data_IF_711939134544
#
_entry.id   IF_711939134544
#
_cell.length_a   1.000
_cell.length_b   1.000
_cell.length_c   1.000
_cell.angle_alpha   90.00
_cell.angle_beta   90.00
_cell.angle_gamma   90.00
#
_symmetry.space_group_name_H-M   'P 1'
#
loop_
_entity.id
_entity.type
_entity.pdbx_description
1 polymer ?
#
# COMPACT_ATOMS: atom_id res chain seq x y z
N UNK A 1 32.68 21.89 0.11
CA UNK A 1 31.31 22.70 0.51
C UNK A 1 30.31 22.20 1.04
N UNK A 2 30.19 22.27 2.32
CA UNK A 2 28.59 21.68 2.12
C UNK A 2 27.52 22.49 1.73
N UNK A 3 26.59 21.97 1.12
CA UNK A 3 25.54 22.74 0.27
C UNK A 3 24.50 23.11 1.50
N UNK A 4 24.37 22.99 2.68
CA UNK A 4 23.74 23.25 3.56
C UNK A 4 24.22 24.12 4.48
N UNK A 5 25.58 24.26 4.79
CA UNK A 5 26.02 25.54 5.12
C UNK A 5 25.92 26.59 4.79
N UNK A 6 25.21 27.47 5.73
CA UNK A 6 24.81 28.85 5.93
C UNK A 6 26.74 29.57 6.15
N UNK A 7 26.80 29.91 5.02
CA UNK A 7 28.54 30.23 4.23
C UNK A 7 28.77 31.91 4.70
N UNK A 8 29.53 31.91 5.25
CA UNK A 8 30.09 33.62 5.21
C UNK A 8 29.72 34.65 4.81
N UNK A 9 29.23 34.42 3.12
CA UNK A 9 28.07 35.20 2.82
C UNK A 9 26.85 35.31 3.32
N UNK A 10 26.38 34.29 3.29
CA UNK A 10 24.36 33.80 4.07
C UNK A 10 24.31 34.25 5.39
N UNK A 11 25.64 33.90 6.13
CA UNK A 11 25.53 34.83 7.76
C UNK A 11 25.51 36.22 7.64
N UNK A 12 26.61 36.72 6.76
CA UNK A 12 26.79 38.45 6.95
C UNK A 12 25.36 39.07 6.06
N UNK A 13 24.68 38.29 5.15
CA UNK A 13 23.58 38.88 4.20
C UNK A 13 22.62 38.56 5.39
N UNK A 14 22.28 37.44 6.12
CA UNK A 14 21.48 37.88 7.37
C UNK A 14 21.40 38.57 8.85
N UNK A 15 21.95 38.57 9.08
CA UNK A 15 22.58 39.09 10.06
C UNK A 15 22.17 41.09 9.65
N UNK A 16 22.98 41.51 8.40
CA UNK A 16 22.46 42.77 7.77
C UNK A 16 21.51 42.97 7.87
N UNK A 17 20.76 41.84 7.45
CA UNK A 17 18.95 42.39 7.02
C UNK A 17 18.60 42.40 8.77
N UNK A 18 18.77 42.02 9.49
CA UNK A 18 18.40 41.67 11.43
C UNK A 18 18.77 43.22 11.73
N UNK A 19 19.91 43.26 11.29
CA UNK A 19 20.38 44.71 11.87
C UNK A 19 19.42 46.06 11.09
N UNK A 20 19.55 46.18 9.53
CA UNK A 20 18.64 47.20 9.01
C UNK A 20 17.18 47.10 9.69
N UNK A 21 16.39 45.76 9.66
CA UNK A 21 15.08 45.83 10.18
C UNK A 21 14.85 46.18 11.58
N UNK A 22 15.36 45.63 12.74
CA UNK A 22 15.39 45.39 14.09
C UNK A 22 16.09 46.42 14.81
N UNK A 23 17.31 47.08 13.93
CA UNK A 23 18.32 47.70 14.73
C UNK A 23 18.18 49.22 14.51
N UNK A 24 17.79 49.29 13.28
CA UNK A 24 17.80 50.72 12.49
C UNK A 24 19.33 51.28 12.13
N UNK A 25 20.45 49.96 11.86
CA UNK A 25 21.81 50.38 11.85
C UNK A 25 22.24 49.26 10.33
N UNK A 26 23.59 49.56 10.28
CA UNK A 26 24.10 48.67 9.06
C UNK A 26 24.90 47.43 9.76
N UNK A 27 24.86 46.46 9.07
CA UNK A 27 25.05 45.17 9.17
C UNK A 27 26.86 45.09 9.22
N UNK A 28 27.45 44.08 9.84
CA UNK A 28 29.00 44.29 10.12
C UNK A 28 29.33 43.60 8.47
N UNK A 29 30.62 44.36 8.58
CA UNK A 29 30.74 44.27 6.95
C UNK A 29 32.06 43.08 7.04
N UNK A 30 32.74 42.10 8.22
CA UNK A 30 33.19 41.03 8.35
C UNK A 30 32.46 40.37 9.48
N UNK A 31 32.61 38.57 9.68
CA UNK A 31 32.45 38.09 10.71
C UNK A 31 33.71 37.99 11.89
N UNK A 32 33.14 38.80 12.99
CA UNK A 32 34.26 38.81 14.14
C UNK A 32 34.89 37.73 14.54
N UNK A 33 35.92 37.49 15.00
CA UNK A 33 36.46 36.36 15.30
C UNK A 33 35.33 36.03 16.78
N UNK A 34 35.41 35.02 16.96
CA UNK A 34 34.38 34.26 18.03
C UNK A 34 35.20 32.91 18.49
N UNK A 35 34.70 32.88 20.18
CA UNK A 35 35.45 31.40 20.69
C UNK A 35 34.28 30.67 20.62
N UNK A 36 33.36 30.02 19.97
CA UNK A 36 32.38 29.00 19.95
C UNK A 36 32.83 28.34 21.88
N UNK A 37 31.59 28.60 22.47
CA UNK A 37 31.49 27.86 23.86
C UNK A 37 32.27 26.32 24.01
N UNK A 38 32.27 25.61 24.97
CA UNK A 38 32.73 24.20 24.86
C UNK A 38 31.42 23.21 24.57
N UNK A 39 31.31 22.31 23.60
CA UNK A 39 30.52 21.70 23.37
C UNK A 39 29.37 20.82 24.84
N UNK A 40 30.16 20.74 25.81
CA UNK A 40 30.05 20.04 27.03
C UNK A 40 29.01 21.42 27.48
N UNK A 41 29.34 22.82 27.46
CA UNK A 41 28.12 24.16 27.77
C UNK A 41 27.09 23.97 27.78
N UNK A 42 26.83 23.11 26.27
CA UNK A 42 25.81 23.08 25.57
C UNK A 42 24.87 21.89 25.85
N UNK A 43 25.15 20.95 26.86
CA UNK A 43 24.81 19.85 27.26
C UNK A 43 23.90 19.57 28.18
N UNK A 44 22.60 19.12 27.76
CA UNK A 44 21.42 19.32 28.96
C UNK A 44 21.78 18.12 29.35
N UNK A 45 22.35 16.71 28.97
CA UNK A 45 22.29 15.91 29.72
C UNK A 45 24.16 15.20 30.04
N UNK A 46 24.37 14.31 31.04
CA UNK A 46 25.66 14.44 31.11
C UNK A 46 26.83 13.59 29.94
N UNK A 47 25.86 13.44 29.07
CA UNK A 47 27.21 13.39 27.46
C UNK A 47 26.78 13.63 26.12
N UNK A 48 25.85 15.08 26.44
CA UNK A 48 24.89 15.83 25.17
C UNK A 48 23.84 14.83 24.52
N UNK A 49 23.33 13.95 24.97
CA UNK A 49 22.89 12.47 24.42
C UNK A 49 21.65 12.21 25.66
N UNK A 50 20.15 12.53 25.14
CA UNK A 50 19.30 11.74 25.83
C UNK A 50 19.53 10.32 25.46
N UNK A 51 19.48 9.78 24.57
CA UNK A 51 19.66 8.33 24.27
C UNK A 51 20.70 7.51 25.22
N UNK A 52 21.95 8.25 25.51
CA UNK A 52 23.04 7.54 26.26
C UNK A 52 22.83 7.93 27.63
N UNK A 53 22.25 9.10 28.31
CA UNK A 53 22.03 9.06 29.21
C UNK A 53 21.17 8.52 30.35
N UNK A 54 20.29 7.85 29.35
CA UNK A 54 19.14 6.58 30.24
C UNK A 54 17.80 7.88 30.92
N UNK A 55 18.33 9.12 30.73
CA UNK A 55 17.01 10.30 31.45
C UNK A 55 16.34 10.67 30.09
N UNK A 56 14.80 10.70 30.27
CA UNK A 56 14.11 10.47 29.42
C UNK A 56 13.76 9.75 28.71
N UNK A 57 12.31 10.03 28.03
CA UNK A 57 11.79 8.74 26.55
C UNK A 57 12.17 9.22 25.28
N UNK A 58 12.66 7.91 24.42
CA UNK A 58 13.10 8.05 22.93
C UNK A 58 11.67 8.51 21.88
N UNK A 59 11.90 8.69 21.09
CA UNK A 59 10.52 8.66 20.47
C UNK A 59 10.09 7.69 19.80
N UNK A 60 11.13 6.28 20.14
CA UNK A 60 10.53 4.81 20.16
C UNK A 60 9.71 4.62 21.49
N UNK A 61 10.26 5.28 22.64
CA UNK A 61 9.63 4.91 23.82
C UNK A 61 8.57 5.16 24.08
N UNK A 62 8.52 6.79 23.03
CA UNK A 62 6.95 7.04 23.01
C UNK A 62 6.14 6.36 22.27
N UNK A 63 6.58 6.13 20.99
CA UNK A 63 5.87 5.46 19.99
C UNK A 63 5.50 3.83 21.06
N UNK A 64 6.21 3.27 21.09
CA UNK A 64 5.64 2.07 21.55
C UNK A 64 4.68 2.09 23.09
N UNK A 65 4.86 3.31 23.91
CA UNK A 65 3.76 3.68 25.23
C UNK A 65 2.52 3.85 24.36
N UNK A 66 2.58 4.99 23.25
CA UNK A 66 1.39 5.41 22.40
C UNK A 66 0.58 4.19 21.55
N UNK A 67 1.50 3.20 21.10
CA UNK A 67 0.72 2.30 20.26
C UNK A 67 0.04 1.06 21.38
N UNK A 68 0.85 1.27 22.49
CA UNK A 68 0.05 0.07 23.42
C UNK A 68 -1.17 -0.08 23.70
N UNK A 69 -1.98 0.90 23.34
CA UNK A 69 -3.64 1.31 23.37
C UNK A 69 -4.02 1.11 22.28
N UNK A 70 -3.52 1.33 21.05
CA UNK A 70 -4.12 1.08 19.66
C UNK A 70 -3.92 0.03 18.83
N UNK A 71 -4.73 -0.42 17.85
CA UNK A 71 -6.00 0.26 17.71
C UNK A 71 -6.79 0.33 18.57
N UNK A 72 -7.90 1.43 18.78
CA UNK A 72 -8.68 1.11 19.74
C UNK A 72 -9.93 -0.06 19.73
N UNK A 73 -10.43 -0.44 20.83
CA UNK A 73 -10.57 -2.19 21.25
C UNK A 73 -12.38 -1.50 20.03
N UNK A 74 -12.81 -2.48 19.51
CA UNK A 74 -13.83 -2.56 18.98
C UNK A 74 -14.93 -3.71 19.08
N UNK A 75 -15.75 -3.74 19.27
CA UNK A 75 -16.96 -4.85 19.86
C UNK A 75 -17.22 -5.56 18.52
N UNK A 76 -16.54 -6.57 18.67
CA UNK A 76 -16.42 -8.08 17.25
C UNK A 76 -18.06 -8.63 17.13
N UNK A 77 -18.68 -8.08 15.87
CA UNK A 77 -19.87 -8.31 15.23
C UNK A 77 -20.17 -10.09 15.11
N UNK A 78 -21.09 -10.28 16.07
CA UNK A 78 -21.91 -11.31 16.64
C UNK A 78 -23.06 -11.87 15.49
N UNK A 79 -23.80 -10.82 15.05
CA UNK A 79 -25.07 -10.97 13.73
C UNK A 79 -24.71 -10.52 12.30
N UNK A 80 -25.42 -10.84 11.40
CA UNK A 80 -25.21 -10.60 10.30
C UNK A 80 -25.77 -8.66 10.30
N UNK A 81 -26.02 -8.50 10.75
CA UNK A 81 -26.84 -7.27 11.07
C UNK A 81 -25.89 -5.90 11.71
N UNK A 82 -25.29 -7.04 12.77
CA UNK A 82 -23.78 -6.47 13.40
C UNK A 82 -22.55 -6.24 12.69
N UNK A 83 -22.79 -7.13 11.68
CA UNK A 83 -21.73 -7.20 10.28
C UNK A 83 -21.82 -5.74 9.36
N UNK A 84 -22.55 -6.03 9.08
CA UNK A 84 -23.03 -5.09 7.76
C UNK A 84 -23.15 -3.22 8.68
N UNK A 85 -23.31 -3.52 9.57
CA UNK A 85 -23.06 -2.19 10.07
C UNK A 85 -21.92 -1.56 10.79
N UNK A 86 -20.62 -2.58 10.94
CA UNK A 86 -19.53 -2.59 11.24
C UNK A 86 -18.92 -2.55 9.58
N UNK A 87 -19.22 -3.11 8.62
CA UNK A 87 -18.72 -2.84 7.11
C UNK A 87 -19.61 -1.36 6.77
N UNK A 88 -20.23 -1.22 7.16
CA UNK A 88 -20.48 0.57 6.63
C UNK A 88 -19.47 1.82 7.57
N UNK A 89 -19.91 1.18 8.99
CA UNK A 89 -18.73 2.28 9.66
C UNK A 89 -17.58 2.20 9.47
N UNK A 90 -16.64 1.03 9.23
CA UNK A 90 -15.63 1.24 8.92
C UNK A 90 -14.84 1.38 7.67
N UNK A 91 -15.72 0.82 6.81
CA UNK A 91 -15.54 1.42 5.46
C UNK A 91 -16.01 2.76 4.94
N UNK A 92 -16.75 3.89 5.80
CA UNK A 92 -16.78 4.93 5.48
C UNK A 92 -15.32 5.26 6.33
N UNK A 93 -15.26 5.10 7.28
CA UNK A 93 -13.39 5.28 8.31
C UNK A 93 -12.58 5.62 7.22
N UNK A 94 -12.38 4.47 6.74
CA UNK A 94 -11.17 3.90 5.54
C UNK A 94 -11.59 5.16 4.48
N UNK A 95 -12.22 5.00 3.68
CA UNK A 95 -12.92 6.33 3.13
C UNK A 95 -12.39 7.48 3.10
N UNK A 96 -12.60 7.77 4.59
CA UNK A 96 -12.41 9.48 5.01
C UNK A 96 -10.85 9.31 5.34
N UNK A 97 -10.78 8.36 5.78
CA UNK A 97 -8.74 8.34 6.25
C UNK A 97 -7.61 8.18 5.34
N UNK A 98 -8.16 7.94 3.90
CA UNK A 98 -7.81 7.51 2.67
C UNK A 98 -7.68 8.37 1.92
N UNK A 99 -8.83 9.19 1.82
CA UNK A 99 -9.23 10.28 1.27
C UNK A 99 -9.80 10.13 -0.09
N UNK A 100 -10.44 8.62 -0.31
CA UNK A 100 -10.80 8.43 -1.52
C UNK A 100 -11.89 9.25 -2.04
N UNK A 101 -11.77 9.03 -2.88
CA UNK A 101 -12.56 9.93 -4.03
C UNK A 101 -13.23 8.62 -5.32
N UNK A 102 -14.50 8.48 -5.27
CA UNK A 102 -14.69 7.11 -6.23
C UNK A 102 -15.47 8.33 -7.39
N UNK A 103 -14.34 8.04 -8.58
CA UNK A 103 -14.47 8.90 -9.33
C UNK A 103 -15.62 7.75 -10.61
N UNK A 104 -16.99 7.91 -11.41
CA UNK A 104 -17.16 7.41 -12.25
C UNK A 104 -17.30 8.11 -13.50
N UNK A 105 -16.66 8.91 -13.74
CA UNK A 105 -15.68 9.67 -15.34
C UNK A 105 -15.80 8.43 -16.39
N UNK A 106 -16.23 8.91 -17.35
CA UNK A 106 -15.94 8.10 -18.56
C UNK A 106 -14.48 7.68 -18.76
N UNK A 107 -14.39 6.28 -18.58
CA UNK A 107 -13.33 5.49 -18.86
C UNK A 107 -11.91 6.17 -19.68
N UNK A 108 -12.30 6.55 -20.82
CA UNK A 108 -11.84 6.77 -21.82
C UNK A 108 -10.38 6.22 -22.34
N UNK A 109 -11.28 4.38 -22.40
CA UNK A 109 -10.30 3.39 -22.70
C UNK A 109 -9.73 3.61 -24.16
N UNK A 110 -8.04 3.09 -24.20
CA UNK A 110 -7.91 3.31 -25.21
C UNK A 110 -6.65 2.08 -25.59
N UNK A 111 -6.93 1.85 -26.66
CA UNK A 111 -6.48 0.45 -27.00
C UNK A 111 -4.80 1.10 -27.67
N UNK A 112 -3.84 0.32 -27.38
CA UNK A 112 -2.38 0.33 -27.49
C UNK A 112 -2.00 -0.52 -28.94
N UNK A 113 -2.13 -1.56 -28.45
CA UNK A 113 -1.25 -2.80 -29.09
C UNK A 113 -2.34 -4.33 -28.90
N UNK A 114 -2.34 -5.18 -29.77
CA UNK A 114 -2.58 -6.40 -29.60
C UNK A 114 -1.12 -7.32 -29.99
N UNK A 115 -0.84 -7.84 -28.97
CA UNK A 115 0.28 -8.84 -29.55
C UNK A 115 0.01 -10.11 -29.51
N UNK A 116 -0.38 -11.22 -30.60
CA UNK A 116 -0.68 -12.39 -30.29
C UNK A 116 0.59 -13.66 -29.71
N UNK A 117 -0.37 -14.52 -29.41
CA UNK A 117 0.49 -15.12 -28.60
C UNK A 117 -0.06 -16.73 -28.85
N UNK A 118 0.59 -18.05 -28.56
CA UNK A 118 0.07 -19.28 -28.59
C UNK A 118 -1.10 -19.46 -27.55
N UNK A 119 -2.28 -19.19 -27.79
CA UNK A 119 -3.16 -19.77 -26.84
C UNK A 119 -3.49 -19.06 -26.31
N UNK A 120 -3.68 -17.59 -26.14
CA UNK A 120 -3.74 -16.02 -25.61
C UNK A 120 -3.47 -15.02 -26.42
N UNK A 121 -4.04 -14.20 -26.21
CA UNK A 121 -3.39 -12.88 -26.70
C UNK A 121 -2.85 -11.65 -25.95
N UNK A 122 -2.15 -10.87 -25.43
CA UNK A 122 -2.08 -9.29 -24.85
C UNK A 122 -2.49 -8.11 -25.58
N UNK A 123 -3.56 -7.31 -24.62
CA UNK A 123 -4.08 -6.11 -25.24
C UNK A 123 -3.33 -5.07 -24.05
N UNK A 124 -2.46 -4.04 -24.84
CA UNK A 124 -2.10 -3.17 -24.07
C UNK A 124 -2.81 -2.52 -24.03
N UNK A 125 -3.73 -1.34 -23.25
CA UNK A 125 -4.85 -1.09 -23.29
C UNK A 125 -4.15 0.44 -21.77
N UNK A 126 -4.78 1.55 -22.15
CA UNK A 126 -4.96 3.08 -21.17
C UNK A 126 -6.29 2.85 -20.55
N UNK A 127 -6.76 3.23 -19.36
CA UNK A 127 -7.97 3.87 -19.12
C UNK A 127 -7.47 5.45 -17.93
N UNK A 128 -8.25 6.10 -18.23
CA UNK A 128 -8.39 7.73 -17.07
C UNK A 128 -8.85 6.95 -15.92
N UNK A 129 -8.06 7.04 -14.74
CA UNK A 129 -8.16 6.82 -13.14
C UNK A 129 -9.17 8.05 -12.70
N UNK A 130 -8.41 9.55 -12.95
CA UNK A 130 -8.88 10.56 -12.36
C UNK A 130 -8.50 11.57 -13.70
N UNK A 131 -9.04 12.79 -14.04
CA UNK A 131 -9.00 14.14 -14.65
C UNK A 131 -7.19 13.73 -15.05
N UNK A 132 -6.87 13.57 -16.13
CA UNK A 132 -4.92 13.22 -16.86
C UNK A 132 -3.86 12.21 -15.76
N UNK A 133 -5.08 11.26 -15.24
CA UNK A 133 -4.11 10.12 -14.72
C UNK A 133 -4.50 9.09 -15.15
N UNK A 134 -3.77 8.64 -16.11
CA UNK A 134 -3.64 7.68 -17.19
C UNK A 134 -2.78 6.14 -16.42
N UNK A 135 -4.04 5.40 -16.41
CA UNK A 135 -3.42 3.69 -15.76
C UNK A 135 -3.77 2.99 -16.93
N UNK A 136 -1.76 2.29 -17.37
CA UNK A 136 -1.85 1.56 -17.70
C UNK A 136 -2.18 -0.05 -17.76
N UNK A 137 -2.41 -0.89 -18.64
CA UNK A 137 -3.29 -2.05 -17.97
C UNK A 137 -2.39 -2.96 -19.39
N UNK A 138 -2.26 -4.45 -18.76
CA UNK A 138 -2.13 -5.10 -19.51
C UNK A 138 -3.44 -6.32 -19.67
N UNK A 139 -4.00 -6.53 -20.71
CA UNK A 139 -4.89 -7.86 -20.77
C UNK A 139 -4.93 -9.08 -21.45
N UNK A 140 -4.63 -9.83 -20.78
CA UNK A 140 -4.18 -11.38 -20.96
C UNK A 140 -5.54 -12.17 -21.52
N UNK A 141 -6.13 -12.15 -22.45
CA UNK A 141 -6.98 -12.72 -22.99
C UNK A 141 -6.87 -13.89 -23.71
N UNK A 142 -7.20 -15.56 -22.62
CA UNK A 142 -7.35 -16.57 -23.54
C UNK A 142 -8.06 -16.91 -24.29
N UNK A 143 -7.87 -17.88 -25.46
CA UNK A 143 -8.43 -17.83 -26.97
C UNK A 143 -9.65 -18.79 -26.29
N UNK A 144 -9.66 -19.58 -25.47
CA UNK A 144 -10.69 -20.10 -24.62
C UNK A 144 -10.83 -20.28 -23.52
N UNK A 145 -11.42 -18.86 -23.14
CA UNK A 145 -11.98 -18.68 -21.80
C UNK A 145 -12.48 -19.55 -21.08
N UNK A 146 -13.11 -19.64 -20.16
CA UNK A 146 -13.67 -20.20 -19.43
C UNK A 146 -15.02 -19.76 -18.61
N UNK A 147 -16.09 -20.77 -19.42
CA UNK A 147 -17.17 -19.92 -19.42
C UNK A 147 -18.07 -19.08 -18.26
N UNK A 148 -17.96 -19.86 -16.99
CA UNK A 148 -18.11 -19.00 -15.88
C UNK A 148 -16.91 -18.40 -14.99
N UNK A 149 -15.55 -17.87 -15.84
CA UNK A 149 -14.55 -17.47 -14.74
C UNK A 149 -15.06 -15.47 -15.00
N UNK A 150 -14.93 -14.84 -13.72
CA UNK A 150 -14.72 -13.71 -13.60
C UNK A 150 -13.34 -13.41 -13.49
N UNK A 151 -13.31 -12.23 -14.20
CA UNK A 151 -12.04 -11.61 -14.35
C UNK A 151 -11.34 -11.08 -13.60
N UNK A 152 -10.13 -11.33 -13.45
CA UNK A 152 -9.23 -11.08 -12.33
C UNK A 152 -8.24 -10.11 -12.41
N UNK A 153 -8.55 -9.00 -11.63
CA UNK A 153 -7.81 -7.43 -11.81
C UNK A 153 -6.18 -7.94 -10.97
N UNK A 154 -5.11 -7.60 -11.26
CA UNK A 154 -3.85 -8.12 -11.04
C UNK A 154 -3.02 -6.52 -10.97
N UNK A 155 -2.45 -6.82 -9.54
CA UNK A 155 -1.55 -5.60 -9.32
C UNK A 155 -0.50 -6.13 -8.25
N UNK A 156 0.78 -5.95 -9.05
CA UNK A 156 2.14 -5.77 -8.44
C UNK A 156 2.50 -4.67 -7.82
N UNK A 157 3.53 -4.27 -6.65
CA UNK A 157 3.95 -3.35 -6.16
C UNK A 157 5.45 -2.63 -7.02
N UNK A 158 5.93 -3.80 -7.93
CA UNK A 158 6.71 -4.04 -8.92
C UNK A 158 5.98 -3.44 -10.63
N UNK A 159 5.11 -3.29 -10.40
CA UNK A 159 4.19 -3.04 -11.44
C UNK A 159 3.93 -4.50 -12.40
N UNK A 160 2.82 -4.38 -13.43
CA UNK A 160 2.57 -5.41 -14.07
C UNK A 160 3.18 -6.54 -14.84
N UNK A 161 4.82 -5.74 -15.26
CA UNK A 161 5.61 -5.74 -16.39
C UNK A 161 6.36 -7.32 -15.30
N UNK A 162 6.64 -7.22 -14.15
CA UNK A 162 7.33 -7.96 -13.42
C UNK A 162 6.75 -9.34 -13.29
N UNK A 163 5.54 -9.73 -13.46
CA UNK A 163 4.88 -10.96 -13.80
C UNK A 163 4.32 -10.93 -14.98
N UNK A 164 3.99 -10.16 -15.47
CA UNK A 164 3.61 -10.09 -17.07
C UNK A 164 4.27 -10.31 -18.38
N UNK A 165 5.85 -10.63 -17.93
CA UNK A 165 6.69 -10.84 -19.24
C UNK A 165 6.58 -12.88 -19.32
N UNK A 166 7.39 -13.24 -20.38
CA UNK A 166 6.65 -14.60 -20.95
C UNK A 166 7.31 -15.69 -19.47
N UNK A 167 6.52 -16.61 -19.75
CA UNK A 167 7.23 -17.69 -18.34
C UNK A 167 6.53 -17.14 -16.74
N UNK A 168 5.73 -15.53 -17.17
CA UNK A 168 5.46 -14.94 -15.83
C UNK A 168 4.38 -15.87 -15.57
N UNK A 169 3.54 -15.55 -14.09
CA UNK A 169 2.32 -15.75 -13.55
C UNK A 169 0.94 -15.82 -14.66
N UNK A 170 1.11 -14.15 -15.13
CA UNK A 170 0.02 -13.85 -15.88
C UNK A 170 -0.41 -14.67 -16.71
N UNK A 171 0.48 -14.55 -17.95
CA UNK A 171 0.70 -16.17 -18.86
C UNK A 171 -0.12 -16.93 -18.33
N UNK A 172 0.65 -17.70 -17.32
CA UNK A 172 0.21 -18.95 -16.68
C UNK A 172 -1.59 -19.31 -16.19
N UNK A 173 -1.79 -18.58 -15.70
CA UNK A 173 -3.11 -17.86 -15.65
C UNK A 173 -3.96 -17.63 -16.97
N UNK A 174 -3.97 -17.36 -18.03
CA UNK A 174 -4.52 -16.98 -18.86
C UNK A 174 -4.50 -18.16 -19.59
N UNK A 175 -3.27 -18.81 -19.87
CA UNK A 175 -3.50 -20.48 -20.71
C UNK A 175 -4.18 -20.96 -19.80
N UNK A 176 -4.72 -21.20 -18.48
CA UNK A 176 -5.67 -21.82 -17.88
C UNK A 176 -6.77 -21.34 -17.79
N UNK A 177 -7.13 -20.23 -19.02
CA UNK A 177 -8.76 -20.07 -19.38
C UNK A 177 -9.14 -18.47 -18.28
N UNK A 178 -8.07 -17.77 -17.80
CA UNK A 178 -8.72 -17.03 -16.88
C UNK A 178 -8.00 -15.36 -17.46
N UNK A 179 -9.00 -14.35 -18.21
CA UNK A 179 -9.42 -13.37 -18.34
C UNK A 179 -8.68 -12.91 -17.37
N UNK A 180 -7.02 -12.14 -17.67
CA UNK A 180 -6.67 -11.42 -16.60
C UNK A 180 -5.95 -9.56 -17.09
N UNK A 181 -6.40 -8.92 -16.21
CA UNK A 181 -6.39 -7.40 -16.23
C UNK A 181 -5.08 -6.92 -15.06
N UNK A 182 -4.03 -7.05 -15.78
CA UNK A 182 -2.85 -6.19 -14.82
C UNK A 182 -2.52 -4.67 -15.06
N UNK A 183 -2.83 -4.27 -13.45
CA UNK A 183 -2.98 -2.77 -13.83
C UNK A 183 -1.26 -2.14 -12.71
N UNK A 184 -1.15 -1.13 -13.42
CA UNK A 184 0.00 -0.09 -13.18
C UNK A 184 -1.07 1.20 -12.36
N UNK A 185 -1.33 0.89 -10.72
CA UNK A 185 -1.41 1.84 -10.29
C UNK A 185 -0.94 3.31 -10.90
N UNK A 186 -0.89 4.58 -10.43
CA UNK A 186 -0.03 5.81 -10.47
C UNK A 186 1.14 5.73 -9.35
N UNK A 187 2.48 6.16 -10.22
CA UNK A 187 3.62 6.14 -9.87
C UNK A 187 4.43 5.04 -9.63
N UNK A 188 3.61 3.52 -10.23
CA UNK A 188 3.98 1.79 -9.98
C UNK A 188 4.45 2.02 -11.90
N UNK A 189 5.39 1.28 -12.07
CA UNK A 189 5.45 0.31 -13.22
C UNK A 189 5.67 1.04 -14.36
N UNK A 190 4.92 1.53 -15.66
CA UNK A 190 4.80 2.51 -16.55
C UNK A 190 4.57 4.11 -16.17
N UNK A 191 4.10 4.00 -14.87
CA UNK A 191 3.80 5.41 -14.71
C UNK A 191 5.06 5.94 -13.62
N UNK A 192 5.81 4.89 -13.53
CA UNK A 192 6.32 5.41 -12.33
C UNK A 192 7.60 6.81 -13.20
N UNK A 193 7.76 8.15 -11.96
CA UNK A 193 8.41 9.34 -12.44
C UNK A 193 9.89 9.01 -13.24
N UNK A 194 10.71 9.69 -14.18
CA UNK A 194 11.94 9.32 -14.26
C UNK A 194 12.80 9.46 -13.39
N UNK A 195 13.76 9.12 -13.26
CA UNK A 195 14.67 9.28 -12.54
C UNK A 195 14.62 8.57 -10.61
N UNK A 196 13.30 7.83 -10.89
CA UNK A 196 12.80 7.62 -9.16
C UNK A 196 13.61 6.49 -8.54
N UNK A 197 14.40 5.68 -9.24
CA UNK A 197 15.73 4.35 -8.77
C UNK A 197 16.84 5.27 -9.17
N UNK A 198 17.02 6.80 -9.25
CA UNK A 198 18.32 6.89 -9.14
C UNK A 198 18.96 6.89 -7.84
N UNK A 199 19.34 5.59 -7.54
CA UNK A 199 20.06 5.64 -6.05
C UNK A 199 21.43 6.78 -5.88
N UNK A 200 20.33 7.25 -4.61
CA UNK A 200 20.76 8.25 -3.95
C UNK A 200 22.10 7.82 -2.60
N UNK A 201 22.89 8.30 -2.46
CA UNK A 201 24.09 7.19 -1.80
C UNK A 201 23.45 7.36 -0.55
N UNK A 202 23.63 5.92 0.42
CA UNK A 202 23.08 6.23 1.86
C UNK A 202 22.23 4.69 2.10
N UNK A 203 22.75 4.31 3.25
CA UNK A 203 21.96 2.95 3.80
C UNK A 203 20.55 3.17 3.86
N UNK A 204 19.77 4.00 3.88
CA UNK A 204 18.67 4.33 3.95
C UNK A 204 17.35 4.86 2.90
N UNK A 205 17.79 4.08 1.83
CA UNK A 205 17.29 4.47 0.34
C UNK A 205 15.79 4.20 0.44
N UNK A 206 15.05 3.03 1.16
CA UNK A 206 13.97 2.97 1.35
C UNK A 206 13.00 4.69 1.79
N UNK A 207 14.02 5.14 2.88
CA UNK A 207 13.36 6.16 3.14
C UNK A 207 13.41 7.57 2.11
N UNK A 208 14.49 7.29 1.78
CA UNK A 208 15.04 8.47 0.48
C UNK A 208 14.76 7.88 -1.21
N UNK A 209 13.27 7.92 -1.66
CA UNK A 209 13.12 7.18 -3.31
C UNK A 209 11.52 8.33 -3.69
N UNK A 210 11.52 8.01 -4.69
CA UNK A 210 10.45 8.56 -5.52
C UNK A 210 9.10 8.34 -5.03
N UNK A 211 8.97 6.86 -4.51
CA UNK A 211 7.59 6.99 -3.76
C UNK A 211 7.56 7.33 -2.38
N UNK A 212 8.70 7.80 -1.64
CA UNK A 212 8.60 8.20 -0.41
C UNK A 212 8.24 9.64 -0.96
N UNK A 213 8.72 10.69 -1.84
CA UNK A 213 8.92 11.81 -2.03
C UNK A 213 7.20 11.74 -2.91
N UNK A 214 6.53 11.33 -3.13
CA UNK A 214 5.25 11.35 -3.96
C UNK A 214 4.24 10.72 -2.65
N UNK A 215 4.43 10.50 -1.86
CA UNK A 215 3.78 10.35 -0.66
C UNK A 215 3.93 11.25 0.20
N UNK A 216 5.24 12.15 0.24
CA UNK A 216 5.45 13.44 1.27
C UNK A 216 4.41 14.40 0.89
N UNK A 217 4.53 14.38 -0.61
CA UNK A 217 4.19 16.14 -1.55
C UNK A 217 2.32 15.71 -1.42
N UNK A 218 1.85 14.25 -1.65
CA UNK A 218 0.76 14.32 -0.97
C UNK A 218 0.42 14.62 0.43
N UNK A 219 0.32 14.16 1.41
CA UNK A 219 0.54 14.33 2.95
C UNK A 219 0.37 16.41 3.02
N UNK A 220 1.82 17.02 2.08
CA UNK A 220 1.78 18.31 2.17
C UNK A 220 0.15 19.08 1.61
N UNK A 221 -0.07 18.40 0.83
CA UNK A 221 -1.44 18.85 0.04
C UNK A 221 -2.71 18.45 0.41
N UNK A 222 -2.63 17.49 1.60
CA UNK A 222 -3.77 17.44 2.71
C UNK A 222 -4.18 16.40 1.30
N UNK A 223 -3.96 15.53 0.68
CA UNK A 223 -4.33 14.66 0.49
C UNK A 223 -3.58 13.02 0.71
N UNK A 224 -3.70 11.88 -0.31
CA UNK A 224 -3.33 10.49 0.36
C UNK A 224 -3.34 9.90 -1.15
N UNK A 225 -1.51 9.57 -1.42
CA UNK A 225 -1.10 8.98 -2.41
C UNK A 225 -1.61 7.35 -2.10
N UNK A 226 -1.79 7.20 -1.03
CA UNK A 226 -2.28 5.54 -1.29
C UNK A 226 -4.04 5.63 -1.52
N UNK A 227 -5.03 6.42 -1.06
CA UNK A 227 -6.20 6.15 -1.48
C UNK A 227 -6.13 6.45 -2.72
N UNK A 228 -5.49 7.20 -3.26
CA UNK A 228 -5.62 7.49 -4.76
C UNK A 228 -5.32 6.27 -5.35
N UNK A 229 -4.53 5.54 -5.01
CA UNK A 229 -3.98 4.38 -5.37
C UNK A 229 -4.82 3.25 -5.30
N UNK A 230 -5.59 3.33 -4.29
CA UNK A 230 -6.69 2.59 -4.45
C UNK A 230 -8.20 2.37 -5.24
N UNK A 231 -7.87 4.10 -5.38
CA UNK A 231 -8.92 4.53 -6.78
C UNK A 231 -8.62 3.65 -7.59
N UNK A 232 -7.56 3.86 -8.36
CA UNK A 232 -6.72 3.25 -9.15
C UNK A 232 -7.22 1.62 -9.58
N UNK A 233 -6.88 0.84 -8.11
CA UNK A 233 -7.33 -0.60 -7.76
C UNK A 233 -8.86 -0.53 -8.87
N UNK A 234 -9.38 0.36 -8.32
CA UNK A 234 -11.14 0.23 -7.96
C UNK A 234 -11.61 0.54 -9.68
N UNK A 235 -10.97 1.69 -10.34
CA UNK A 235 -10.88 2.14 -11.48
C UNK A 235 -9.98 0.45 -12.35
N UNK A 236 -9.41 -0.02 -12.08
CA UNK A 236 -9.46 -1.33 -12.72
C UNK A 236 -10.47 -2.13 -12.95
N UNK A 237 -11.32 -2.36 -11.84
CA UNK A 237 -12.30 -3.12 -11.68
C UNK A 237 -13.76 -2.35 -12.68
N UNK A 238 -13.96 -1.21 -12.55
CA UNK A 238 -14.77 -0.16 -13.26
C UNK A 238 -14.19 -0.70 -15.15
N UNK A 239 -13.12 -0.50 -15.38
CA UNK A 239 -12.42 -1.15 -16.54
C UNK A 239 -13.11 -2.78 -16.99
N UNK A 240 -12.51 -3.73 -16.40
CA UNK A 240 -12.81 -4.90 -16.08
C UNK A 240 -14.31 -5.53 -16.63
N UNK A 241 -15.03 -4.24 -15.50
CA UNK A 241 -16.46 -4.91 -15.91
C UNK A 241 -17.22 -4.02 -16.79
N UNK A 242 -16.58 -2.97 -17.57
CA UNK A 242 -17.25 -2.42 -18.76
C UNK A 242 -16.80 -3.38 -19.90
N UNK A 243 -15.77 -4.23 -19.96
CA UNK A 243 -15.56 -4.82 -21.02
C UNK A 243 -16.56 -5.95 -21.28
N UNK A 244 -16.95 -5.95 -22.92
CA UNK A 244 -17.76 -7.30 -23.63
C UNK A 244 -16.49 -8.91 -23.09
N UNK A 245 -17.84 -9.45 -23.01
CA UNK A 245 -17.17 -10.87 -23.26
C UNK A 245 -16.70 -11.04 -20.96
N UNK A 246 -16.69 -10.50 -20.68
CA UNK A 246 -16.26 -10.70 -19.19
C UNK A 246 -17.78 -10.36 -18.40
N UNK A 247 -17.89 -11.58 -17.64
CA UNK A 247 -19.08 -11.83 -16.71
C UNK A 247 -19.17 -9.90 -15.09
N UNK A 248 -20.04 -9.70 -15.52
CA UNK A 248 -20.27 -8.40 -14.94
C UNK A 248 -20.88 -8.71 -13.15
N UNK A 249 -20.96 -10.15 -12.97
CA UNK A 249 -21.54 -10.09 -11.79
C UNK A 249 -19.90 -9.32 -10.72
N UNK A 250 -19.13 -9.69 -11.27
CA UNK A 250 -18.04 -9.22 -10.47
C UNK A 250 -16.31 -9.79 -10.61
N UNK A 251 -15.35 -9.47 -10.23
CA UNK A 251 -13.99 -9.70 -10.56
C UNK A 251 -13.68 -10.04 -9.62
N UNK A 252 -12.75 -10.90 -9.70
CA UNK A 252 -11.61 -11.45 -8.37
C UNK A 252 -10.39 -10.58 -8.56
N UNK A 253 -9.79 -10.38 -7.47
CA UNK A 253 -8.31 -9.13 -7.21
C UNK A 253 -7.41 -10.85 -6.68
N UNK A 254 -6.14 -10.17 -7.08
CA UNK A 254 -5.04 -10.46 -6.96
C UNK A 254 -4.03 -9.07 -7.06
N UNK A 255 -3.60 -9.12 -5.51
CA UNK A 255 -2.64 -8.27 -4.94
C UNK A 255 -1.32 -8.77 -4.81
N UNK A 256 -0.21 -8.10 -4.51
CA UNK A 256 0.87 -8.85 -4.36
C UNK A 256 2.24 -7.76 -3.61
N UNK A 257 2.86 -7.64 -2.98
CA UNK A 257 3.82 -6.85 -1.83
C UNK A 257 2.77 -5.71 -1.95
N UNK A 258 2.88 -4.32 -2.15
CA UNK A 258 1.81 -3.59 -1.93
C UNK A 258 1.03 -3.60 -2.73
N UNK A 259 0.57 -4.37 -3.42
CA UNK A 259 -0.44 -3.88 -4.36
C UNK A 259 -1.20 -4.92 -3.44
N UNK A 260 -1.42 -6.11 -2.45
CA UNK A 260 -1.58 -6.89 -1.67
C UNK A 260 -2.45 -5.58 -0.72
N UNK A 261 -1.74 -4.35 -0.37
CA UNK A 261 -2.50 -3.15 0.86
C UNK A 261 -3.44 -2.63 -0.10
N UNK A 262 -3.43 -2.08 -1.37
CA UNK A 262 -3.83 -1.23 -2.12
C UNK A 262 -5.14 -2.38 -2.51
N UNK A 263 -5.12 -3.71 -3.20
CA UNK A 263 -5.97 -4.54 -2.82
C UNK A 263 -7.46 -5.18 -1.92
N UNK A 264 -6.50 -5.18 -0.62
CA UNK A 264 -7.56 -5.30 0.88
C UNK A 264 -8.33 -4.31 0.76
N UNK A 265 -7.66 -2.89 0.83
CA UNK A 265 -8.73 -1.86 1.01
C UNK A 265 -9.37 -1.40 -0.38
N UNK A 266 -8.78 -1.91 -1.54
CA UNK A 266 -10.07 -1.66 -2.56
C UNK A 266 -11.38 -2.52 -2.12
N UNK A 267 -10.78 -3.72 -1.98
CA UNK A 267 -11.86 -4.62 -1.64
C UNK A 267 -12.99 -4.36 -0.67
N UNK A 268 -12.41 -4.05 0.98
CA UNK A 268 -13.15 -3.15 2.06
C UNK A 268 -14.25 -2.46 1.23
N UNK A 269 -13.72 -1.88 0.30
CA UNK A 269 -14.31 -0.51 -0.20
C UNK A 269 -15.42 -0.56 -1.60
N UNK A 270 -15.09 -2.11 -2.29
CA UNK A 270 -15.87 -1.59 -3.75
C UNK A 270 -16.43 -3.46 -3.59
N UNK A 271 -17.48 -3.74 -3.26
CA UNK A 271 -18.02 -5.23 -3.28
C UNK A 271 -18.18 -5.80 -4.41
N UNK A 272 -17.80 -5.27 -5.37
CA UNK A 272 -18.15 -6.18 -7.19
C UNK A 272 -16.49 -6.91 -7.03
N UNK A 273 -15.55 -6.90 -6.05
CA UNK A 273 -14.74 -7.58 -5.93
C UNK A 273 -14.99 -9.11 -4.83
N UNK A 274 -15.22 -10.17 -5.36
CA UNK A 274 -15.96 -10.84 -5.10
C UNK A 274 -14.90 -12.29 -4.36
N UNK A 275 -14.07 -11.89 -4.77
CA UNK A 275 -12.39 -12.64 -4.06
C UNK A 275 -11.36 -12.02 -4.36
N UNK A 276 -10.33 -12.70 -3.43
CA UNK A 276 -8.87 -11.64 -3.10
C UNK A 276 -7.95 -12.63 -2.30
N UNK A 277 -6.85 -12.78 -3.31
CA UNK A 277 -5.49 -13.07 -2.54
C UNK A 277 -4.73 -11.93 -2.50
N UNK A 278 -3.78 -12.00 -1.41
CA UNK A 278 -3.27 -10.81 -1.28
C UNK A 278 -1.87 -11.53 -0.57
N UNK A 279 -1.26 -11.66 -1.82
CA UNK A 279 0.52 -12.18 -1.44
C UNK A 279 1.99 -11.50 -1.09
N UNK A 280 2.30 -11.99 -0.29
CA UNK A 280 3.32 -10.95 0.51
C UNK A 280 3.11 -9.62 0.72
N UNK A 281 2.02 -9.11 1.59
CA UNK A 281 1.29 -7.93 2.12
C UNK A 281 2.06 -8.11 3.06
N UNK A 282 1.97 -6.68 4.02
CA UNK A 282 2.02 -6.42 5.33
C UNK A 282 1.22 -6.76 6.38
N UNK A 283 1.98 -7.65 7.38
CA UNK A 283 0.57 -8.09 8.38
C UNK A 283 0.13 -7.42 9.06
N UNK A 284 0.32 -6.35 9.76
CA UNK A 284 -0.33 -5.23 10.71
C UNK A 284 0.85 -3.82 10.55
N UNK A 285 -0.34 -2.88 10.39
CA UNK A 285 0.26 -1.48 10.70
C UNK A 285 0.96 -1.40 12.65
N UNK A 286 0.29 -2.16 13.63
CA UNK A 286 1.30 -2.36 14.71
C UNK A 286 2.22 -2.69 15.00
N UNK A 287 2.92 -3.95 13.73
CA UNK A 287 4.03 -4.40 14.01
C UNK A 287 5.30 -3.40 13.28
N UNK A 288 4.80 -2.63 12.55
CA UNK A 288 5.91 -1.10 12.21
C UNK A 288 6.28 -0.12 13.56
N UNK A 289 4.73 -0.11 14.57
CA UNK A 289 5.13 0.80 15.64
C UNK A 289 5.69 0.50 16.81
N UNK A 290 5.74 -1.00 16.72
CA UNK A 290 6.73 -1.37 17.71
C UNK A 290 7.86 -1.82 17.29
N UNK A 291 8.97 -1.32 15.83
CA UNK A 291 9.95 -1.58 15.61
C UNK A 291 10.35 -0.56 15.76
N UNK A 292 11.98 -0.01 15.74
CA UNK A 292 12.69 0.74 15.59
C UNK A 292 13.35 0.84 14.12
N UNK A 293 13.18 0.47 13.28
CA UNK A 293 13.20 -0.33 11.96
C UNK A 293 12.39 -1.26 11.47
N UNK A 294 12.50 -0.57 9.93
CA UNK A 294 11.61 -1.11 8.87
C UNK A 294 11.86 -0.87 7.55
N UNK A 295 11.76 -1.93 6.93
CA UNK A 295 12.05 -2.18 5.05
C UNK A 295 11.04 -1.06 4.56
N UNK A 296 9.62 -0.96 4.79
CA UNK A 296 8.70 -0.67 4.31
C UNK A 296 9.14 0.98 4.18
N UNK A 297 8.21 1.60 2.60
CA UNK A 297 8.75 3.04 2.61
C UNK A 297 7.93 4.11 3.23
N UNK A 298 7.52 5.32 3.35
CA UNK A 298 6.35 6.06 3.54
C UNK A 298 5.33 5.97 2.47
N UNK A 299 5.30 5.17 1.80
CA UNK A 299 4.37 5.19 0.46
C UNK A 299 2.89 3.93 1.27
N UNK A 300 3.61 3.14 2.70
CA UNK A 300 2.37 2.40 2.94
C UNK A 300 1.78 3.15 3.77
N UNK A 301 1.99 4.27 4.59
CA UNK A 301 2.09 4.97 6.07
C UNK A 301 0.52 5.55 5.68
N UNK A 302 -0.61 5.13 6.10
CA UNK A 302 -1.52 6.45 6.34
C UNK A 302 -1.67 7.40 7.32
N UNK A 303 -1.16 8.27 7.73
CA UNK A 303 -1.58 9.17 8.69
C UNK A 303 -2.45 8.92 9.50
N UNK A 304 -2.41 8.35 11.34
CA UNK A 304 -3.19 7.98 12.04
C UNK A 304 -4.02 6.78 12.10
N UNK A 305 -3.19 5.82 10.89
CA UNK A 305 -3.85 4.66 10.83
C UNK A 305 -5.01 3.95 12.13
N UNK A 306 -3.61 3.84 12.71
CA UNK A 306 -3.84 3.01 14.51
C UNK A 306 -4.22 3.84 15.25
N UNK A 307 -4.81 4.69 15.26
CA UNK A 307 -6.11 5.26 15.91
C UNK A 307 -7.13 5.28 15.71
N UNK A 308 -7.49 4.79 14.58
CA UNK A 308 -8.66 4.38 13.84
C UNK A 308 -9.02 2.71 13.77
N UNK A 309 -7.92 1.88 13.04
CA UNK A 309 -7.84 0.69 12.88
C UNK A 309 -6.51 -0.04 12.37
N UNK A 310 -6.77 -1.17 12.24
CA UNK A 310 -5.76 -2.00 12.01
C UNK A 310 -5.74 -2.73 10.73
N UNK A 311 -5.25 -3.61 9.87
CA UNK A 311 -5.10 -4.62 8.38
C UNK A 311 -6.18 -5.47 8.99
N UNK A 312 -6.41 -6.65 10.52
CA UNK A 312 -7.14 -7.42 10.16
C UNK A 312 -8.74 -7.11 10.43
N UNK A 313 -8.95 -5.88 11.31
CA UNK A 313 -9.67 -5.16 11.02
C UNK A 313 -10.64 -4.35 9.58
N UNK A 314 -9.19 -3.93 8.87
CA UNK A 314 -10.15 -4.11 7.47
C UNK A 314 -10.28 -5.38 6.93
N UNK A 315 -9.42 -6.35 6.86
CA UNK A 315 -9.96 -7.48 6.57
C UNK A 315 -11.33 -8.15 6.96
N UNK A 316 -11.54 -7.88 8.36
CA UNK A 316 -12.91 -8.41 8.28
C UNK A 316 -14.37 -7.41 7.82
N UNK A 317 -13.49 -6.34 6.92
CA UNK A 317 -15.09 -6.02 6.19
C UNK A 317 -15.25 -6.85 4.94
N UNK A 318 -14.49 -7.40 4.44
CA UNK A 318 -14.09 -8.62 3.49
C UNK A 318 -15.12 -9.96 4.02
N UNK A 319 -15.43 -10.07 4.81
CA UNK A 319 -16.08 -11.71 5.42
C UNK A 319 -17.34 -11.45 4.58
N UNK A 320 -17.57 -13.19 4.10
CA UNK A 320 -18.83 -13.42 3.30
C UNK A 320 -18.18 -13.49 1.94
N UNK A 321 -16.95 -13.22 2.02
CA UNK A 321 -16.26 -13.10 0.67
C UNK A 321 -15.15 -13.65 0.63
N UNK A 322 -14.26 -14.45 -0.27
CA UNK A 322 -12.89 -15.61 0.07
C UNK A 322 -11.76 -14.30 -0.14
N UNK A 323 -11.22 -14.47 0.46
CA UNK A 323 -9.89 -14.03 1.39
C UNK A 323 -8.96 -14.92 1.90
N UNK A 324 -7.82 -14.68 0.95
CA UNK A 324 -6.65 -15.58 1.12
C UNK A 324 -5.32 -14.64 1.63
N UNK A 325 -4.60 -15.13 2.59
CA UNK A 325 -3.55 -13.82 2.81
C UNK A 325 -2.72 -15.27 2.60
N UNK A 326 -1.57 -15.11 1.33
CA UNK A 326 -0.32 -15.94 1.00
C UNK A 326 0.87 -15.15 1.77
N UNK A 327 1.67 -15.98 2.60
CA UNK A 327 3.02 -15.48 3.19
C UNK A 327 3.24 -14.27 3.19
N UNK A 328 1.91 -13.54 4.67
CA UNK A 328 2.27 -12.17 4.55
C UNK A 328 3.90 -11.63 5.63
N UNK A 329 4.04 -10.59 5.28
CA UNK A 329 5.59 -10.11 5.77
C UNK A 329 5.73 -9.42 6.73
N UNK A 330 6.81 -9.63 8.05
CA UNK A 330 6.47 -8.29 9.05
C UNK A 330 6.90 -6.94 8.33
N UNK A 331 7.69 -6.09 9.47
CA UNK A 331 8.59 -4.81 9.53
C UNK A 331 9.84 -5.25 8.25
N UNK A 332 9.93 -5.99 8.39
CA UNK A 332 11.38 -5.77 7.49
C UNK A 332 11.12 -7.44 6.52
N UNK A 333 10.27 -7.01 5.89
CA UNK A 333 9.63 -8.03 4.54
C UNK A 333 9.70 -9.20 4.97
N UNK A 334 10.40 -9.62 5.84
CA UNK A 334 10.48 -11.32 6.31
C UNK A 334 9.00 -12.12 6.43
N UNK A 335 8.94 -12.87 5.81
CA UNK A 335 7.82 -13.98 5.70
C UNK A 335 7.34 -14.18 7.31
N UNK A 336 5.94 -14.20 7.39
CA UNK A 336 5.95 -14.15 9.01
C UNK A 336 5.40 -16.08 9.28
N UNK A 337 5.91 -16.43 10.43
CA UNK A 337 5.69 -17.79 10.70
C UNK A 337 3.95 -17.63 10.31
N UNK A 338 3.04 -18.74 10.33
CA UNK A 338 1.63 -19.05 9.97
C UNK A 338 0.95 -18.83 11.35
N UNK A 339 1.68 -19.35 12.64
CA UNK A 339 1.34 -19.08 13.77
C UNK A 339 0.78 -17.62 14.22
N UNK A 340 1.52 -16.88 13.99
CA UNK A 340 1.87 -15.18 14.81
C UNK A 340 0.33 -14.99 13.62
N UNK A 341 0.64 -14.82 12.07
CA UNK A 341 -0.10 -14.87 11.15
C UNK A 341 -1.89 -14.73 11.88
N UNK A 342 -1.71 -15.90 12.07
CA UNK A 342 -3.13 -16.59 12.66
C UNK A 342 -3.54 -15.66 13.94
N UNK A 343 -2.98 -15.48 14.67
CA UNK A 343 -2.68 -15.01 15.85
C UNK A 343 -3.58 -13.19 15.67
N UNK A 344 -2.52 -12.86 14.47
CA UNK A 344 -2.68 -11.35 14.28
C UNK A 344 -4.21 -11.25 13.58
N UNK A 345 -4.79 -12.47 13.36
CA UNK A 345 -5.97 -12.17 12.48
C UNK A 345 -7.38 -12.88 12.70
N UNK A 346 -6.88 -13.31 13.99
CA UNK A 346 -8.08 -13.61 15.26
C UNK A 346 -9.50 -13.03 15.06
N UNK A 347 -9.08 -11.65 14.94
CA UNK A 347 -10.79 -10.59 14.97
C UNK A 347 -11.61 -10.85 13.39
N UNK A 348 -10.47 -10.93 12.32
CA UNK A 348 -10.67 -11.48 10.62
C UNK A 348 -11.67 -12.94 11.31
N UNK A 349 -10.87 -13.68 11.52
CA UNK A 349 -11.59 -15.32 12.09
C UNK A 349 -12.95 -14.85 12.66
N UNK A 350 -13.17 -14.25 13.33
CA UNK A 350 -14.54 -14.32 14.11
C UNK A 350 -15.57 -13.57 13.15
N UNK A 351 -14.85 -12.45 12.69
CA UNK A 351 -16.00 -11.69 11.99
C UNK A 351 -16.51 -12.91 10.42
N UNK A 352 -15.71 -13.69 10.23
CA UNK A 352 -16.28 -14.69 9.13
C UNK A 352 -16.77 -15.85 9.73
N UNK A 353 -16.84 -16.38 10.62
CA UNK A 353 -17.81 -16.82 11.63
C UNK A 353 -18.82 -16.77 11.74
N UNK A 354 -19.10 -15.07 12.48
CA UNK A 354 -20.05 -14.07 12.35
C UNK A 354 -20.87 -14.62 11.32
N UNK A 355 -20.38 -14.53 10.07
CA UNK A 355 -21.19 -14.36 8.57
C UNK A 355 -21.75 -15.56 8.29
N UNK A 356 -21.15 -16.26 8.87
CA UNK A 356 -21.70 -18.18 8.59
C UNK A 356 -20.11 -18.74 7.44
N UNK A 357 -19.30 -18.17 7.16
CA UNK A 357 -18.15 -18.29 5.78
C UNK A 357 -16.72 -18.50 6.88
N UNK A 358 -16.66 -18.99 7.60
CA UNK A 358 -15.17 -19.46 8.16
C UNK A 358 -13.97 -20.10 7.37
N UNK A 359 -14.66 -20.74 6.29
CA UNK A 359 -13.57 -21.32 5.18
C UNK A 359 -13.29 -20.41 4.71
N UNK A 360 -14.25 -19.33 4.06
CA UNK A 360 -14.07 -18.09 2.89
C UNK A 360 -12.10 -17.44 3.70
N UNK A 361 -12.14 -17.47 4.34
CA UNK A 361 -10.84 -16.91 5.27
C UNK A 361 -9.80 -17.51 5.75
N UNK A 362 -8.84 -17.80 4.85
CA UNK A 362 -7.85 -18.54 4.59
C UNK A 362 -6.33 -17.76 4.69
N UNK A 363 -4.95 -18.22 5.96
CA UNK A 363 -4.21 -17.95 5.83
C UNK A 363 -2.82 -18.90 5.32
N UNK A 364 -2.13 -18.78 4.65
CA UNK A 364 -1.45 -19.70 3.71
C UNK A 364 0.61 -19.51 3.67
N UNK A 365 1.12 -20.28 3.82
CA UNK A 365 2.16 -20.27 3.01
C UNK A 365 2.44 -20.68 1.78
N UNK A 366 3.83 -20.50 1.28
CA UNK A 366 4.18 -20.69 -0.33
C UNK A 366 3.59 -22.55 -0.36
N UNK A 367 3.51 -22.91 -1.67
CA UNK A 367 3.16 -24.48 -2.03
C UNK A 367 4.29 -25.16 -2.70
N UNK A 368 4.99 -25.76 -1.99
CA UNK A 368 6.11 -26.15 -2.93
C UNK A 368 5.55 -27.32 -3.54
N UNK A 369 4.61 -27.92 -3.97
CA UNK A 369 4.48 -28.83 -4.50
C UNK A 369 3.81 -28.47 -6.06
N UNK A 370 3.17 -26.48 -6.31
CA UNK A 370 2.68 -25.89 -7.14
C UNK A 370 2.59 -24.62 -7.34
N UNK A 371 2.65 -24.43 -8.57
CA UNK A 371 3.93 -22.97 -8.88
C UNK A 371 2.98 -21.63 -8.01
N UNK A 372 3.28 -20.78 -8.45
CA UNK A 372 2.45 -19.44 -8.14
C UNK A 372 0.89 -19.59 -8.51
N UNK A 373 0.79 -19.40 -9.81
CA UNK A 373 -0.19 -19.85 -10.73
C UNK A 373 -1.25 -20.52 -10.71
N UNK A 374 -0.63 -21.51 -9.99
CA UNK A 374 -1.92 -22.92 -9.42
C UNK A 374 -2.27 -22.98 -7.84
N UNK A 375 -1.07 -21.99 -7.06
CA UNK A 375 -1.95 -21.63 -6.05
C UNK A 375 -2.64 -20.35 -5.95
N UNK A 376 -2.54 -19.51 -7.22
CA UNK A 376 -3.50 -18.42 -7.30
C UNK A 376 -5.25 -18.87 -7.60
N UNK A 377 -4.34 -20.14 -8.54
CA UNK A 377 -5.93 -20.85 -8.65
C UNK A 377 -7.15 -21.66 -8.05
N UNK A 378 -6.38 -22.36 -6.73
CA UNK A 378 -6.68 -22.79 -6.05
C UNK A 378 -7.80 -22.16 -5.10
N UNK A 379 -6.72 -20.90 -5.02
CA UNK A 379 -7.95 -19.66 -3.68
C UNK A 379 -8.36 -19.14 -4.49
N UNK A 380 -8.49 -18.73 -5.79
CA UNK A 380 -9.50 -18.08 -6.14
C UNK A 380 -10.99 -19.13 -6.51
N UNK A 381 -10.62 -20.57 -6.38
CA UNK A 381 -11.74 -20.95 -6.69
C UNK A 381 -13.10 -20.92 -5.41
N UNK A 382 -13.88 -21.10 -5.95
CA UNK A 382 -15.11 -21.82 -4.94
C UNK A 382 -14.52 -22.44 -4.10
N UNK A 383 -14.26 -22.69 -2.64
CA UNK A 383 -14.63 -23.85 -1.80
C UNK A 383 -15.52 -24.82 -2.02
N UNK A 384 -15.30 -25.95 -3.30
CA UNK A 384 -16.58 -26.86 -3.27
C UNK A 384 -16.90 -27.44 -1.49
N UNK A 385 -17.79 -26.60 -1.68
CA UNK A 385 -18.37 -27.56 -0.25
C UNK A 385 -18.56 -28.87 -0.24
N UNK A 386 -18.17 -29.75 0.62
CA UNK A 386 -18.57 -31.15 1.10
C UNK A 386 -19.74 -30.87 0.99
N UNK A 387 -20.72 -31.21 0.21
CA UNK A 387 -22.05 -32.32 0.66
C UNK A 387 -21.60 -33.09 1.75
#
# INVERSE_FOLDING_TARGET
TDPHAMTVKLRLAATGWFCRWFYNRSGPALEPEYQPEPDETLYCTPNGSLRYSQRGDTIFSRMLKTQASLPPSRQLPATHSELEAYRAALGAEIAQLLKVRRNSDPLGARHIVTTPRKGYHVEKMEFISEPGIYIPTWIFVPEQPKSDSSAVVYVHEAGKEEEGMEFGVLEKLARQGLTVFAVDVRGIGETKPPHSDEEGPGTFQNLDNGETTMSYWAWEIDESLFGMRVQDVIRGVDYALSRSGVNQSGVRLIGKGLGALWSLYAAALDTRIRSVVLDGGLLCYACLARSDRYLHGANIIIPDVLRHFDLPQVAAVVANRPLALLSPVDEMKQTVELHAARQAFEWTRAAYAAAGAESEFVILGPNEKVDSAGQYLSLLSPSSGSE
#
